data_IF_598431947248
#
_entry.id   IF_598431947248
#
_cell.length_a   1.000
_cell.length_b   1.000
_cell.length_c   1.000
_cell.angle_alpha   90.00
_cell.angle_beta   90.00
_cell.angle_gamma   90.00
#
_symmetry.space_group_name_H-M   'P 1'
#
loop_
_entity.id
_entity.type
_entity.pdbx_description
1 polymer ?
#
# COMPACT_ATOMS: atom_id res chain seq x y z
N UNK A 1 4.12 -31.36 9.53
CA UNK A 1 2.50 -30.67 10.43
C UNK A 1 3.14 -30.80 11.88
N UNK A 2 3.43 -31.58 12.62
CA UNK A 2 3.79 -31.46 13.79
C UNK A 2 4.75 -29.76 14.20
N UNK A 3 5.70 -29.52 13.15
CA UNK A 3 6.37 -28.19 13.75
C UNK A 3 5.33 -27.19 12.86
N UNK A 4 5.04 -27.06 12.31
CA UNK A 4 3.78 -26.29 12.39
C UNK A 4 2.67 -26.11 13.49
N UNK A 5 2.11 -26.75 13.87
CA UNK A 5 1.31 -26.82 15.17
C UNK A 5 1.72 -26.03 16.09
N UNK A 6 3.08 -26.58 16.28
CA UNK A 6 3.72 -25.79 17.61
C UNK A 6 4.06 -24.12 17.28
N UNK A 7 4.00 -23.76 16.10
CA UNK A 7 4.54 -22.18 15.36
C UNK A 7 3.05 -21.10 15.68
N UNK A 8 1.86 -22.49 15.19
CA UNK A 8 0.38 -21.94 15.52
C UNK A 8 0.11 -21.57 16.96
N UNK A 9 0.88 -22.62 17.90
CA UNK A 9 0.27 -22.71 19.32
C UNK A 9 1.15 -21.69 19.88
N UNK A 10 2.44 -21.18 19.15
CA UNK A 10 3.59 -20.47 20.01
C UNK A 10 2.82 -18.69 19.82
N UNK A 11 2.46 -18.34 18.30
CA UNK A 11 1.00 -17.44 18.20
C UNK A 11 0.35 -17.47 18.80
N UNK A 12 -0.32 -18.27 18.91
CA UNK A 12 -2.03 -17.91 20.00
C UNK A 12 -1.13 -17.85 21.34
N UNK A 13 -0.29 -18.44 21.76
CA UNK A 13 -0.20 -18.39 23.20
C UNK A 13 0.67 -16.36 23.30
N UNK A 14 1.04 -15.83 22.51
CA UNK A 14 1.45 -14.80 22.49
C UNK A 14 0.77 -13.54 21.61
N UNK A 15 -0.49 -13.77 21.14
CA UNK A 15 -1.11 -12.89 20.44
C UNK A 15 -1.44 -11.73 21.43
N UNK A 16 -1.68 -11.67 22.57
CA UNK A 16 -1.58 -10.06 22.87
C UNK A 16 -0.54 -9.20 23.45
N UNK A 17 0.65 -10.22 23.11
CA UNK A 17 2.06 -9.29 23.29
C UNK A 17 2.28 -9.14 21.76
N UNK A 18 1.72 -9.29 20.93
CA UNK A 18 1.85 -9.31 19.20
C UNK A 18 1.38 -8.49 18.70
N UNK A 19 -0.30 -7.78 19.53
CA UNK A 19 -1.25 -7.09 19.34
C UNK A 19 -0.72 -5.77 19.99
N UNK A 20 0.08 -5.85 21.11
CA UNK A 20 0.74 -4.55 21.73
C UNK A 20 2.10 -4.22 21.23
N UNK A 21 2.66 -4.96 20.69
CA UNK A 21 3.77 -4.72 19.83
C UNK A 21 3.32 -3.72 18.34
N UNK A 22 2.20 -4.22 17.60
CA UNK A 22 1.49 -3.91 16.56
C UNK A 22 1.20 -2.17 17.03
N UNK A 23 0.35 -2.19 18.30
CA UNK A 23 0.25 -1.02 18.81
C UNK A 23 1.55 0.07 19.06
N UNK A 24 2.50 -0.47 19.54
CA UNK A 24 3.88 0.08 19.34
C UNK A 24 3.88 0.39 17.86
N UNK A 25 4.61 -0.23 17.26
CA UNK A 25 4.85 -0.10 16.11
C UNK A 25 3.61 1.30 14.85
N UNK A 26 2.32 1.48 15.49
CA UNK A 26 1.39 2.10 15.03
C UNK A 26 1.33 3.36 15.97
N UNK A 27 1.85 3.65 16.93
CA UNK A 27 2.50 5.06 17.67
C UNK A 27 3.50 5.99 16.79
N UNK A 28 4.34 5.19 15.65
CA UNK A 28 5.14 6.28 15.23
C UNK A 28 4.61 6.75 13.63
N UNK A 29 4.67 8.21 13.85
CA UNK A 29 3.84 9.20 12.87
C UNK A 29 5.04 8.98 11.74
N UNK A 30 5.16 7.55 11.20
CA UNK A 30 6.35 8.13 10.31
C UNK A 30 5.69 8.07 8.98
N UNK A 31 5.60 9.51 8.50
CA UNK A 31 4.78 10.14 7.23
C UNK A 31 5.59 10.44 6.53
N UNK A 32 6.27 10.18 5.40
CA UNK A 32 7.56 9.87 4.55
C UNK A 32 7.73 10.83 3.81
N UNK A 33 6.08 11.57 3.44
CA UNK A 33 5.77 12.87 2.88
C UNK A 33 6.39 14.39 3.52
N UNK A 34 5.90 13.84 4.71
CA UNK A 34 6.95 15.47 5.91
C UNK A 34 7.64 15.49 6.54
N UNK A 35 8.53 16.32 6.28
CA UNK A 35 9.96 16.89 6.33
C UNK A 35 9.50 16.40 8.16
N UNK A 36 8.78 17.22 8.77
CA UNK A 36 9.04 17.40 10.53
C UNK A 36 8.87 15.86 10.72
N UNK A 37 8.45 14.98 10.26
CA UNK A 37 8.79 13.40 10.57
C UNK A 37 10.13 12.60 10.84
N UNK A 38 10.88 13.53 10.34
CA UNK A 38 12.36 12.88 10.33
C UNK A 38 12.78 12.10 11.76
N UNK A 39 12.58 13.04 12.92
CA UNK A 39 12.94 11.26 13.86
C UNK A 39 12.07 10.52 14.17
N UNK A 40 10.81 10.50 14.24
CA UNK A 40 9.92 9.58 14.03
C UNK A 40 10.37 8.46 12.84
N UNK A 41 10.23 8.65 11.60
CA UNK A 41 10.85 7.94 10.69
C UNK A 41 12.07 6.83 11.14
N UNK A 42 13.09 7.92 11.65
CA UNK A 42 14.43 7.22 12.13
C UNK A 42 13.85 6.34 13.53
N UNK A 43 13.29 6.38 14.42
CA UNK A 43 12.89 6.10 15.63
C UNK A 43 11.66 4.70 15.10
N UNK A 44 11.23 4.23 14.50
CA UNK A 44 10.35 3.63 13.47
C UNK A 44 11.50 2.79 13.05
N UNK A 45 12.04 2.55 12.17
CA UNK A 45 13.35 2.31 11.58
C UNK A 45 14.08 1.70 12.70
N UNK A 46 13.93 2.28 13.33
CA UNK A 46 15.51 1.57 15.02
C UNK A 46 14.78 0.57 15.77
N UNK A 47 13.16 0.75 16.06
CA UNK A 47 12.40 -0.02 17.06
C UNK A 47 12.06 -1.58 15.96
N UNK A 48 11.78 -1.64 14.58
CA UNK A 48 11.79 -2.47 13.89
C UNK A 48 13.41 -2.91 13.60
N UNK A 49 14.16 -2.53 13.51
CA UNK A 49 15.73 -3.11 13.58
C UNK A 49 15.83 -3.98 14.76
N UNK A 50 15.30 -3.43 16.33
CA UNK A 50 15.53 -4.27 17.45
C UNK A 50 14.36 -5.29 17.67
N UNK A 51 13.03 -4.95 17.31
CA UNK A 51 12.02 -6.04 17.37
C UNK A 51 12.78 -7.16 16.31
N UNK A 52 13.15 -7.33 15.52
CA UNK A 52 14.19 -8.35 14.80
C UNK A 52 15.09 -8.69 15.07
N UNK A 53 16.18 -8.18 16.15
CA UNK A 53 17.22 -8.50 16.41
C UNK A 53 16.34 -9.04 18.20
N UNK A 54 15.03 -8.93 18.39
CA UNK A 54 15.05 -9.67 19.81
C UNK A 54 14.77 -10.79 20.10
N UNK A 55 14.15 -11.80 18.43
CA UNK A 55 13.97 -12.67 17.90
C UNK A 55 15.17 -13.48 17.26
N UNK A 56 16.56 -13.20 17.33
CA UNK A 56 17.38 -13.73 16.86
C UNK A 56 17.88 -13.40 15.35
N UNK A 57 16.90 -12.64 14.37
CA UNK A 57 17.65 -12.31 12.93
C UNK A 57 18.87 -10.90 13.23
N UNK A 58 19.56 -11.60 12.06
CA UNK A 58 20.61 -10.18 12.01
C UNK A 58 19.98 -9.28 11.30
N UNK A 59 19.81 -7.97 11.98
CA UNK A 59 19.19 -6.48 11.11
C UNK A 59 19.97 -5.02 11.20
N UNK A 60 20.03 -4.45 10.24
CA UNK A 60 20.40 -3.32 9.83
C UNK A 60 20.05 -2.30 9.32
N UNK A 61 20.20 -1.19 9.63
CA UNK A 61 19.65 0.20 9.03
C UNK A 61 20.19 0.53 7.70
N UNK A 62 20.15 0.35 6.53
CA UNK A 62 20.93 0.90 5.62
C UNK A 62 20.48 1.78 4.75
N UNK A 63 21.35 3.21 4.71
CA UNK A 63 21.00 4.53 4.23
C UNK A 63 20.60 3.79 2.46
N UNK A 64 19.53 5.08 2.00
CA UNK A 64 19.56 5.53 0.81
C UNK A 64 19.78 7.40 0.75
N UNK A 65 19.05 7.46 -0.57
CA UNK A 65 19.39 8.58 -1.07
C UNK A 65 18.65 9.51 0.06
N UNK A 66 16.94 8.98 0.48
CA UNK A 66 15.93 9.22 1.07
C UNK A 66 15.79 8.55 2.65
N UNK A 67 14.49 8.15 2.92
CA UNK A 67 14.29 7.29 4.09
C UNK A 67 14.92 5.78 3.89
N UNK A 68 15.85 5.86 5.07
CA UNK A 68 16.35 4.27 5.26
C UNK A 68 15.93 3.31 4.95
N UNK A 69 16.49 1.89 4.38
CA UNK A 69 15.85 0.41 4.95
C UNK A 69 16.32 -0.24 5.82
N UNK A 70 15.40 -0.89 6.55
CA UNK A 70 15.49 -1.72 7.67
C UNK A 70 15.83 -3.69 6.84
N UNK A 71 16.88 -3.84 6.92
CA UNK A 71 17.06 -5.22 5.92
C UNK A 71 17.18 -6.25 7.56
N UNK A 72 16.60 -7.11 7.56
CA UNK A 72 16.26 -8.18 8.56
C UNK A 72 16.78 -9.80 7.79
N UNK A 73 17.51 -11.22 8.17
CA UNK A 73 17.97 -11.93 7.62
C UNK A 73 18.13 -13.24 8.19
N UNK A 74 17.50 -14.40 8.39
CA UNK A 74 17.94 -15.28 9.26
C UNK A 74 19.28 -15.90 8.63
N UNK A 75 20.13 -16.58 9.40
CA UNK A 75 21.37 -17.24 9.09
C UNK A 75 21.37 -18.43 7.86
N UNK A 76 22.15 -17.75 6.34
CA UNK A 76 21.59 -19.21 5.10
C UNK A 76 21.97 -20.21 5.60
N UNK A 77 20.78 -20.91 5.15
CA UNK A 77 21.20 -22.15 4.95
C UNK A 77 20.88 -23.02 3.37
N UNK A 78 22.18 -23.30 3.12
CA UNK A 78 22.10 -23.96 1.42
C UNK A 78 21.25 -24.79 0.99
N UNK A 79 20.54 -25.73 1.73
CA UNK A 79 19.57 -27.00 1.39
C UNK A 79 17.84 -25.99 1.56
N UNK A 80 18.57 -24.68 1.89
CA UNK A 80 16.64 -23.82 1.53
C UNK A 80 16.74 -23.08 0.55
N UNK A 81 15.19 -22.92 -0.15
CA UNK A 81 14.96 -21.55 -0.54
C UNK A 81 15.13 -20.41 0.25
N UNK A 82 15.04 -18.97 -0.84
CA UNK A 82 15.51 -18.44 0.33
C UNK A 82 13.98 -17.46 -0.05
N UNK A 83 13.67 -16.78 0.52
CA UNK A 83 12.03 -15.82 0.61
C UNK A 83 12.24 -14.28 0.65
N UNK A 84 12.83 -13.74 -0.07
CA UNK A 84 12.39 -11.97 0.28
C UNK A 84 11.00 -11.63 0.47
N UNK A 85 10.75 -11.40 1.83
CA UNK A 85 9.49 -10.36 2.17
C UNK A 85 9.12 -9.01 2.12
N UNK A 86 9.21 -8.19 1.13
CA UNK A 86 8.85 -6.65 0.99
C UNK A 86 8.01 -6.62 2.37
N UNK A 87 7.74 -4.87 2.75
CA UNK A 87 6.80 -4.48 2.97
C UNK A 87 7.22 -2.98 3.14
N UNK A 88 6.83 -1.78 3.99
CA UNK A 88 6.92 -0.70 3.92
C UNK A 88 6.42 -0.04 5.92
N UNK A 89 7.50 1.10 6.06
CA UNK A 89 6.95 1.42 7.78
C UNK A 89 6.22 2.75 7.10
N UNK A 90 6.22 3.25 6.29
CA UNK A 90 6.20 4.61 6.01
C UNK A 90 4.91 4.66 6.14
N UNK A 91 3.80 5.79 6.25
CA UNK A 91 2.62 5.86 6.12
C UNK A 91 1.51 7.30 5.83
N UNK A 92 1.07 7.23 4.64
CA UNK A 92 0.53 8.50 4.36
C UNK A 92 0.11 9.23 5.38
N UNK A 93 0.04 10.47 5.07
CA UNK A 93 -0.87 11.76 5.63
C UNK A 93 -1.49 11.66 6.54
N UNK A 94 -2.21 12.39 7.45
CA UNK A 94 -3.73 12.35 8.52
C UNK A 94 -4.51 13.24 8.22
N UNK A 95 -4.03 14.11 7.55
CA UNK A 95 -5.24 15.16 7.11
C UNK A 95 -6.44 15.19 6.64
N UNK A 96 -7.41 15.76 6.77
CA UNK A 96 -7.79 16.27 8.13
C UNK A 96 -8.20 15.54 9.62
N UNK A 97 -7.24 15.86 10.19
CA UNK A 97 -7.44 15.61 11.92
C UNK A 97 -8.62 15.59 11.95
N UNK A 98 -9.67 16.70 11.74
CA UNK A 98 -11.04 16.71 12.37
C UNK A 98 -11.78 15.26 12.08
N UNK A 99 -11.48 15.18 11.10
CA UNK A 99 -12.45 14.06 10.33
C UNK A 99 -12.11 12.54 10.85
N UNK A 100 -10.87 12.56 12.09
CA UNK A 100 -10.85 10.97 12.48
C UNK A 100 -11.62 10.59 13.67
N UNK A 101 -12.10 9.63 14.04
CA UNK A 101 -13.31 9.59 15.32
C UNK A 101 -11.93 9.43 16.46
N UNK A 102 -11.31 9.29 16.70
CA UNK A 102 -9.74 9.21 17.31
C UNK A 102 -8.34 9.61 16.61
N UNK A 103 -7.17 10.01 17.62
CA UNK A 103 -6.02 10.22 17.15
C UNK A 103 -5.41 9.50 16.11
N UNK A 104 -4.94 9.70 14.98
CA UNK A 104 -4.49 8.83 14.19
C UNK A 104 -3.44 7.64 14.69
N UNK A 105 -2.58 8.20 15.43
CA UNK A 105 -1.13 7.43 16.27
C UNK A 105 -1.53 7.39 17.57
N UNK A 106 -2.91 6.83 17.80
CA UNK A 106 -3.19 6.57 19.31
C UNK A 106 -3.72 5.21 18.61
N UNK A 107 -3.46 3.60 18.55
CA UNK A 107 -3.80 3.04 17.91
C UNK A 107 -5.09 1.98 19.09
N UNK A 108 -6.31 2.41 18.36
CA UNK A 108 -7.65 1.77 19.10
C UNK A 108 -8.04 0.49 18.74
N UNK A 109 -8.36 -0.55 19.57
CA UNK A 109 -9.05 -1.87 19.44
C UNK A 109 -10.50 -1.24 19.76
N UNK A 110 -11.56 -1.79 18.78
CA UNK A 110 -13.14 -2.02 18.69
C UNK A 110 -13.72 -2.73 19.02
N UNK A 111 -14.60 -3.00 19.81
CA UNK A 111 -15.38 -4.28 20.53
C UNK A 111 -15.66 -5.09 18.80
N UNK A 112 -15.73 -5.06 17.60
CA UNK A 112 -15.82 -6.23 16.48
C UNK A 112 -14.02 -6.39 16.77
N UNK A 113 -13.14 -6.18 17.37
CA UNK A 113 -11.99 -6.73 17.29
C UNK A 113 -10.96 -6.16 16.07
N UNK A 114 -11.66 -4.61 15.34
CA UNK A 114 -11.20 -4.16 14.71
C UNK A 114 -9.90 -3.48 15.26
N UNK A 115 -8.88 -3.12 14.19
CA UNK A 115 -7.48 -1.93 14.80
C UNK A 115 -7.66 -0.45 14.17
N UNK A 116 -8.35 0.23 14.73
CA UNK A 116 -7.73 1.87 14.09
C UNK A 116 -7.06 2.66 14.55
N UNK A 117 -5.87 2.83 13.55
CA UNK A 117 -4.74 3.31 13.41
C UNK A 117 -4.20 3.86 12.23
N UNK A 118 -4.24 5.21 11.58
CA UNK A 118 -2.67 5.55 10.24
C UNK A 118 -2.31 4.20 10.81
N UNK A 119 -1.87 3.54 9.76
CA UNK A 119 -0.74 2.49 8.72
C UNK A 119 -0.96 1.36 9.78
N UNK A 120 -2.52 0.80 9.88
CA UNK A 120 -3.20 -0.27 10.43
C UNK A 120 -3.31 -1.36 9.70
N UNK A 121 -3.43 -1.27 8.25
CA UNK A 121 -3.72 -2.16 7.46
C UNK A 121 -2.79 -1.69 6.21
N UNK A 122 -1.70 -0.55 6.27
CA UNK A 122 -0.80 -0.10 5.18
C UNK A 122 -0.29 0.87 5.89
N UNK A 123 1.13 0.10 5.70
CA UNK A 123 1.34 -1.38 5.42
C UNK A 123 2.09 -2.08 6.85
N UNK A 124 2.01 -1.04 8.02
CA UNK A 124 2.39 -1.80 8.97
C UNK A 124 1.95 -2.76 10.23
N UNK A 125 0.56 -2.93 9.58
CA UNK A 125 -0.27 -4.28 9.97
C UNK A 125 0.39 -5.80 9.31
N UNK A 126 0.11 -5.30 8.51
CA UNK A 126 0.64 -6.76 7.58
C UNK A 126 2.17 -6.85 7.25
N UNK A 127 2.93 -5.80 6.61
CA UNK A 127 4.52 -6.36 7.09
C UNK A 127 4.23 -7.23 8.46
N UNK A 128 3.75 -6.35 9.55
CA UNK A 128 4.68 -6.87 10.74
C UNK A 128 3.93 -8.33 10.99
N UNK A 129 2.98 -8.67 10.50
CA UNK A 129 2.28 -10.21 10.45
C UNK A 129 3.41 -10.78 10.10
N UNK A 130 4.24 -11.11 9.01
CA UNK A 130 5.33 -11.74 8.80
C UNK A 130 6.79 -11.54 9.40
N UNK A 131 6.68 -10.27 10.01
CA UNK A 131 7.93 -10.10 10.85
C UNK A 131 7.40 -11.06 12.25
N UNK A 132 5.99 -11.31 12.80
CA UNK A 132 5.49 -12.16 14.04
C UNK A 132 5.29 -13.68 13.75
N UNK A 133 5.46 -13.75 12.20
CA UNK A 133 5.07 -14.94 11.91
C UNK A 133 6.81 -15.50 11.56
N UNK A 134 7.79 -14.83 11.59
CA UNK A 134 9.16 -15.27 11.53
C UNK A 134 9.43 -15.51 13.13
N UNK A 135 9.42 -14.38 14.21
CA UNK A 135 9.21 -14.60 15.54
C UNK A 135 8.73 -15.95 15.77
N UNK A 136 7.60 -16.53 15.37
CA UNK A 136 6.98 -17.71 16.11
C UNK A 136 7.89 -18.90 15.49
N UNK A 137 8.33 -18.88 14.29
CA UNK A 137 9.08 -19.85 13.64
C UNK A 137 10.06 -19.89 14.68
N UNK A 138 11.07 -18.41 15.04
CA UNK A 138 12.50 -19.07 15.47
C UNK A 138 12.32 -19.36 17.01
N UNK A 139 11.22 -19.04 17.53
CA UNK A 139 10.80 -18.84 18.87
C UNK A 139 10.33 -20.32 19.66
N UNK A 140 9.54 -21.34 18.31
CA UNK A 140 8.95 -22.39 18.55
C UNK A 140 9.60 -23.74 18.94
N UNK A 141 10.95 -23.54 18.80
CA UNK A 141 11.68 -24.71 19.38
C UNK A 141 11.90 -25.44 17.70
N UNK A 142 11.45 -24.99 16.71
CA UNK A 142 11.58 -25.95 15.39
C UNK A 142 12.47 -24.44 14.46
N UNK A 143 12.56 -24.88 13.60
CA UNK A 143 14.07 -24.34 12.49
C UNK A 143 12.43 -23.62 11.37
N UNK A 144 12.94 -22.65 10.67
CA UNK A 144 11.97 -21.90 9.47
C UNK A 144 12.48 -22.88 8.30
N UNK A 145 11.23 -23.17 7.42
CA UNK A 145 11.37 -24.07 6.26
C UNK A 145 12.53 -23.35 4.84
N UNK A 146 12.43 -22.03 5.05
CA UNK A 146 13.23 -21.00 4.71
C UNK A 146 14.19 -20.32 4.75
N UNK A 147 14.95 -20.07 4.08
CA UNK A 147 15.92 -18.57 4.68
C UNK A 147 15.11 -17.74 4.26
N UNK A 148 14.74 -16.50 5.43
CA UNK A 148 13.75 -14.87 5.04
C UNK A 148 14.83 -14.19 4.96
N UNK A 149 14.50 -12.97 4.19
CA UNK A 149 15.53 -12.05 4.47
C UNK A 149 13.89 -10.68 4.22
N UNK A 150 14.07 -9.53 4.90
CA UNK A 150 13.17 -8.80 5.03
C UNK A 150 13.52 -7.62 4.62
N UNK A 151 12.92 -7.04 3.51
CA UNK A 151 13.59 -5.65 3.19
C UNK A 151 12.35 -4.35 3.49
N UNK A 152 12.12 -3.90 4.32
CA UNK A 152 11.26 -3.04 4.91
C UNK A 152 11.63 -1.58 4.25
N UNK A 153 11.13 -1.14 3.65
CA UNK A 153 10.92 0.26 3.24
C UNK A 153 10.49 1.57 4.09
N UNK A 154 11.19 2.44 3.72
CA UNK A 154 10.45 3.88 4.13
C UNK A 154 10.16 5.30 3.18
N UNK A 155 9.73 4.82 1.92
CA UNK A 155 9.26 5.68 0.74
C UNK A 155 8.04 5.01 0.03
N UNK A 156 7.51 4.17 -0.13
CA UNK A 156 6.57 3.73 -0.43
C UNK A 156 5.60 4.15 -0.78
N UNK A 157 5.07 5.33 0.32
CA UNK A 157 4.22 6.20 -0.04
C UNK A 157 4.28 7.47 -0.60
N UNK A 158 5.74 7.73 -1.30
CA UNK A 158 6.25 8.82 -1.89
C UNK A 158 6.60 8.38 -3.27
N UNK A 159 6.55 7.22 -3.48
CA UNK A 159 6.64 6.25 -4.67
C UNK A 159 8.11 5.58 -4.77
N UNK A 160 8.51 5.15 -3.89
CA UNK A 160 9.45 4.29 -3.54
C UNK A 160 10.67 4.98 -3.99
N UNK A 161 11.24 5.87 -4.77
CA UNK A 161 12.30 6.84 -5.53
C UNK A 161 13.60 5.85 -5.78
N UNK A 162 14.10 5.93 -4.13
CA UNK A 162 14.97 5.42 -4.00
C UNK A 162 15.61 3.77 -3.97
N UNK A 163 14.59 2.99 -4.18
CA UNK A 163 14.12 1.84 -3.71
C UNK A 163 14.91 0.86 -5.31
N UNK A 164 14.68 1.49 -6.26
CA UNK A 164 15.26 0.48 -7.31
C UNK A 164 16.83 0.89 -7.15
N UNK A 165 17.49 1.52 -7.52
CA UNK A 165 18.73 1.92 -7.20
C UNK A 165 19.28 0.91 -5.89
N UNK A 166 18.79 1.20 -4.75
CA UNK A 166 19.32 0.46 -3.98
C UNK A 166 19.18 -1.03 -3.96
N UNK A 167 18.26 -1.53 -4.36
CA UNK A 167 18.37 -2.95 -5.02
C UNK A 167 19.23 -3.46 -5.90
N UNK A 168 19.37 -2.56 -7.02
CA UNK A 168 20.23 -2.71 -7.54
C UNK A 168 21.84 -2.91 -7.27
N UNK A 169 22.39 -1.75 -6.40
CA UNK A 169 23.40 -1.94 -5.37
C UNK A 169 24.05 -3.24 -4.86
N UNK A 170 22.48 -3.45 -3.96
CA UNK A 170 22.75 -4.68 -2.77
C UNK A 170 22.31 -6.04 -3.64
N UNK A 171 22.12 -6.16 -5.58
CA UNK A 171 21.68 -7.19 -5.72
C UNK A 171 21.81 -8.46 -5.28
N UNK A 172 23.37 -8.63 -5.20
CA UNK A 172 23.53 -10.47 -4.61
C UNK A 172 22.71 -10.69 -2.87
N UNK A 173 22.41 -9.74 -2.24
CA UNK A 173 21.67 -9.73 -0.88
C UNK A 173 20.59 -10.26 -1.02
N UNK A 174 19.68 -9.69 -2.02
CA UNK A 174 18.45 -10.01 -2.34
C UNK A 174 17.95 -10.53 -2.88
N UNK A 175 19.23 -11.70 -3.84
CA UNK A 175 18.39 -12.76 -4.57
C UNK A 175 17.76 -13.93 -3.94
N UNK A 176 16.43 -14.32 -4.34
CA UNK A 176 15.84 -15.16 -3.73
C UNK A 176 14.78 -15.49 -4.69
N UNK A 177 14.43 -17.17 -4.12
CA UNK A 177 13.38 -18.21 -4.73
C UNK A 177 12.78 -17.50 -5.00
N UNK A 178 11.63 -16.88 -3.59
CA UNK A 178 10.47 -15.94 -3.95
C UNK A 178 10.44 -14.69 -3.49
N UNK A 179 9.38 -14.14 -3.74
CA UNK A 179 8.99 -12.59 -3.40
C UNK A 179 7.46 -12.63 -2.83
N UNK A 180 7.64 -12.40 -1.72
CA UNK A 180 6.32 -12.14 -0.78
C UNK A 180 6.08 -10.86 -0.52
N UNK A 181 5.00 -10.01 -0.67
CA UNK A 181 4.22 -8.62 -0.38
C UNK A 181 3.21 -9.10 0.01
N UNK A 182 2.22 -8.27 0.93
CA UNK A 182 0.98 -8.94 1.67
C UNK A 182 0.89 -7.11 1.76
N UNK A 183 0.34 -6.46 0.65
CA UNK A 183 0.34 -4.61 0.55
C UNK A 183 -1.22 -4.31 -0.20
N UNK A 184 -2.01 -5.71 0.12
CA UNK A 184 -2.90 -5.92 -0.65
C UNK A 184 -4.67 -6.01 0.28
N UNK A 185 -5.51 -5.87 -0.50
CA UNK A 185 -6.85 -6.06 0.57
C UNK A 185 -7.32 -7.59 0.04
N UNK A 186 -7.87 -8.26 0.98
CA UNK A 186 -8.77 -9.38 0.73
C UNK A 186 -10.07 -9.00 0.25
N UNK A 187 -10.73 -10.21 -0.52
CA UNK A 187 -12.25 -9.89 -0.97
C UNK A 187 -12.72 -9.14 -0.61
N UNK A 188 -13.36 -10.30 0.45
CA UNK A 188 -14.21 -9.80 1.86
C UNK A 188 -13.74 -10.55 2.89
N UNK A 189 -14.05 -10.59 4.30
CA UNK A 189 -14.33 -11.25 5.21
C UNK A 189 -13.65 -12.63 5.84
N UNK A 190 -14.22 -13.71 5.34
CA UNK A 190 -14.56 -14.89 4.71
C UNK A 190 -13.94 -15.26 3.37
N UNK A 191 -13.67 -14.47 2.83
CA UNK A 191 -12.38 -14.71 1.37
C UNK A 191 -11.60 -14.12 1.10
N UNK A 192 -10.47 -14.74 1.36
CA UNK A 192 -9.11 -14.59 1.45
C UNK A 192 -8.59 -14.46 -0.03
N UNK A 193 -7.79 -13.42 -0.36
CA UNK A 193 -7.01 -13.17 -2.27
C UNK A 193 -5.90 -13.36 -2.17
N UNK A 194 -5.74 -14.12 -3.30
CA UNK A 194 -4.27 -13.74 -3.87
C UNK A 194 -4.19 -12.81 -5.29
N UNK A 195 -3.36 -11.75 -4.45
CA UNK A 195 -3.30 -10.65 -5.82
C UNK A 195 -2.30 -11.22 -6.62
N UNK A 196 -2.69 -11.32 -8.05
CA UNK A 196 -1.98 -11.68 -9.12
C UNK A 196 -1.49 -10.44 -10.07
N UNK A 197 -1.53 -9.49 -9.98
CA UNK A 197 -1.41 -8.42 -10.94
C UNK A 197 -2.30 -6.91 -10.08
N UNK A 198 -1.56 -5.57 -10.38
CA UNK A 198 -1.66 -4.39 -9.83
C UNK A 198 -1.48 -3.71 -11.19
N UNK A 199 -2.30 -2.32 -11.14
CA UNK A 199 -2.19 -1.51 -12.08
C UNK A 199 -0.55 -0.62 -12.19
N UNK A 200 -0.26 -0.60 -13.27
CA UNK A 200 0.33 0.63 -13.05
C UNK A 200 0.12 1.92 -12.89
N UNK A 201 0.89 3.29 -12.39
CA UNK A 201 0.20 4.20 -11.91
C UNK A 201 1.24 4.96 -12.80
N UNK A 202 0.82 6.46 -13.15
CA UNK A 202 1.41 7.64 -14.03
C UNK A 202 0.77 9.30 -13.38
N UNK A 203 1.58 9.36 -12.67
CA UNK A 203 0.69 11.26 -12.17
C UNK A 203 1.48 12.49 -13.03
N UNK A 204 0.97 13.25 -13.40
CA UNK A 204 0.79 14.18 -14.21
C UNK A 204 0.55 15.74 -13.89
N UNK A 205 0.98 16.73 -13.73
CA UNK A 205 0.57 18.13 -13.85
C UNK A 205 0.50 18.65 -14.24
N UNK A 206 -0.82 19.25 -14.98
CA UNK A 206 -0.93 20.20 -15.80
C UNK A 206 -1.37 21.92 -15.56
N UNK A 207 -0.06 22.69 -15.34
CA UNK A 207 -0.46 24.08 -15.07
C UNK A 207 -0.92 25.22 -16.43
N UNK A 208 -1.64 25.75 -16.07
CA UNK A 208 -2.41 26.46 -16.84
C UNK A 208 -2.24 27.65 -16.24
N UNK A 209 -1.12 28.78 -17.41
CA UNK A 209 -0.68 30.52 -16.87
C UNK A 209 -2.06 30.88 -17.49
N UNK A 210 -2.36 32.20 -16.66
CA UNK A 210 -3.17 33.09 -17.71
C UNK A 210 -2.49 34.41 -17.81
N UNK A 211 -3.64 35.96 -17.53
CA UNK A 211 -2.67 36.87 -17.09
C UNK A 211 -1.32 37.07 -16.43
N UNK A 212 -0.21 38.21 -16.69
CA UNK A 212 0.79 37.94 -15.48
C UNK A 212 0.93 38.64 -14.79
N UNK A 213 -0.48 38.33 -14.02
CA UNK A 213 -1.46 38.59 -12.57
C UNK A 213 -2.64 39.00 -12.08
N UNK A 214 -3.22 38.43 -10.78
CA UNK A 214 -4.54 38.08 -10.66
C UNK A 214 -5.40 39.01 -11.39
N UNK A 215 -6.61 39.28 -11.95
CA UNK A 215 -7.58 40.17 -12.11
C UNK A 215 -8.98 40.35 -11.41
N UNK A 216 -9.11 41.89 -11.32
CA UNK A 216 -10.33 41.77 -10.74
C UNK A 216 -11.74 41.50 -11.87
N UNK A 217 -12.43 40.02 -11.33
CA UNK A 217 -13.35 39.35 -12.26
C UNK A 217 -14.62 40.26 -13.13
N UNK A 218 -15.10 41.06 -11.95
CA UNK A 218 -15.88 42.46 -12.58
C UNK A 218 -15.38 43.16 -13.85
N UNK A 219 -13.70 43.09 -13.70
CA UNK A 219 -13.52 44.44 -14.55
C UNK A 219 -13.05 43.73 -15.72
N UNK A 220 -12.42 42.49 -15.76
CA UNK A 220 -11.49 42.00 -16.26
C UNK A 220 -12.85 40.40 -17.38
N UNK A 221 -13.88 40.58 -16.82
CA UNK A 221 -14.70 39.33 -16.61
C UNK A 221 -15.47 39.38 -18.26
N UNK A 222 -14.91 38.56 -19.08
CA UNK A 222 -15.51 38.53 -20.37
C UNK A 222 -14.65 39.28 -21.81
N UNK A 223 -13.38 39.69 -20.92
CA UNK A 223 -12.27 40.15 -22.07
C UNK A 223 -10.82 39.45 -21.30
N UNK A 224 -10.31 39.07 -20.41
CA UNK A 224 -9.24 37.74 -20.12
C UNK A 224 -9.54 36.58 -19.92
N UNK A 225 -8.98 35.53 -20.90
CA UNK A 225 -8.72 34.03 -20.08
C UNK A 225 -8.96 34.15 -18.91
N UNK A 226 -9.83 33.00 -18.62
CA UNK A 226 -9.77 32.59 -17.30
C UNK A 226 -9.13 31.48 -17.31
N UNK A 227 -8.28 30.82 -16.82
CA UNK A 227 -7.08 30.04 -16.71
C UNK A 227 -8.06 28.43 -15.96
N UNK A 228 -9.18 28.69 -14.36
CA UNK A 228 -10.07 28.13 -14.36
C UNK A 228 -10.88 27.96 -15.13
N UNK A 229 -11.28 28.24 -16.15
CA UNK A 229 -12.36 27.99 -16.79
C UNK A 229 -11.47 26.90 -18.27
N UNK A 230 -10.62 27.23 -18.45
CA UNK A 230 -9.49 26.60 -19.74
C UNK A 230 -9.67 24.93 -18.56
N UNK A 231 -9.17 25.14 -17.69
CA UNK A 231 -8.66 23.92 -16.79
C UNK A 231 -10.19 22.76 -16.66
N UNK A 232 -11.17 23.38 -16.00
CA UNK A 232 -12.41 22.82 -16.29
C UNK A 232 -12.83 22.40 -17.70
N UNK A 233 -12.37 23.08 -18.56
CA UNK A 233 -12.80 22.15 -19.88
C UNK A 233 -11.98 21.20 -20.35
N UNK A 234 -11.06 21.50 -20.28
CA UNK A 234 -9.41 20.31 -20.66
C UNK A 234 -10.24 18.76 -19.27
N UNK A 235 -10.30 19.28 -18.34
CA UNK A 235 -11.04 18.13 -17.37
C UNK A 235 -12.33 17.77 -18.28
N UNK A 236 -12.92 18.59 -17.93
CA UNK A 236 -14.32 17.90 -18.93
C UNK A 236 -14.30 17.06 -20.32
N UNK A 237 -13.39 17.33 -20.90
CA UNK A 237 -13.27 17.09 -22.21
C UNK A 237 -12.39 15.45 -21.92
N UNK A 238 -11.50 15.01 -20.64
CA UNK A 238 -10.69 13.84 -20.53
C UNK A 238 -11.90 12.85 -20.45
N UNK A 239 -13.27 12.43 -20.08
CA UNK A 239 -13.75 11.22 -20.17
C UNK A 239 -15.90 11.76 -20.72
N UNK A 240 -15.79 11.04 -21.79
CA UNK A 240 -17.49 11.29 -22.04
C UNK A 240 -18.30 10.72 -20.74
N UNK A 241 -19.30 11.30 -20.77
CA UNK A 241 -20.59 10.90 -19.71
C UNK A 241 -21.37 9.41 -19.81
N UNK A 242 -20.38 8.49 -20.03
CA UNK A 242 -20.38 7.49 -19.84
C UNK A 242 -18.98 6.98 -18.83
N UNK A 243 -18.26 7.76 -19.38
CA UNK A 243 -16.81 7.53 -18.24
C UNK A 243 -15.60 7.00 -19.71
N UNK A 244 -15.81 6.75 -20.58
CA UNK A 244 -14.65 6.23 -21.32
C UNK A 244 -13.64 7.50 -21.32
N UNK A 245 -12.51 6.95 -21.43
CA UNK A 245 -11.75 8.03 -21.46
C UNK A 245 -11.32 8.93 -22.67
N UNK A 246 -11.17 9.66 -23.12
CA UNK A 246 -11.16 10.57 -24.53
C UNK A 246 -10.02 11.00 -25.02
N UNK A 247 -8.83 10.56 -24.75
CA UNK A 247 -7.25 10.88 -24.73
C UNK A 247 -6.67 10.10 -26.05
N UNK A 248 -6.72 10.61 -27.08
CA UNK A 248 -6.24 9.37 -28.46
C UNK A 248 -5.16 9.08 -28.26
N UNK A 249 -5.39 7.60 -28.57
CA UNK A 249 -4.76 6.58 -28.09
C UNK A 249 -4.46 6.07 -26.96
N UNK A 250 -5.24 6.30 -26.15
CA UNK A 250 -5.25 5.75 -24.81
C UNK A 250 -5.43 4.32 -24.22
N UNK A 251 -6.16 3.53 -25.12
CA UNK A 251 -6.03 2.77 -25.51
C UNK A 251 -5.35 1.62 -25.97
N UNK A 252 -4.58 2.29 -26.61
CA UNK A 252 -3.66 1.72 -27.72
C UNK A 252 -2.28 0.60 -26.71
N UNK A 253 -2.95 -0.32 -27.30
CA UNK A 253 -1.91 -1.54 -25.98
C UNK A 253 -2.63 -2.13 -24.92
N UNK A 254 -3.82 -1.26 -24.68
CA UNK A 254 -4.19 -2.52 -23.69
C UNK A 254 -5.24 -3.75 -23.81
N UNK A 255 -4.38 -4.57 -23.16
CA UNK A 255 -4.93 -5.91 -23.38
C UNK A 255 -6.00 -6.57 -23.11
N UNK A 256 -7.32 -7.30 -23.57
CA UNK A 256 -8.33 -8.02 -22.98
C UNK A 256 -7.93 -8.98 -21.89
N UNK A 257 -8.74 -9.15 -20.66
CA UNK A 257 -8.61 -9.96 -20.21
C UNK A 257 -8.99 -11.52 -20.67
N UNK A 258 -7.76 -12.32 -20.27
CA UNK A 258 -7.96 -13.71 -20.70
C UNK A 258 -9.27 -14.49 -19.60
N UNK A 259 -10.11 -15.06 -20.82
CA UNK A 259 -10.85 -16.09 -20.41
C UNK A 259 -11.22 -16.43 -19.34
N UNK A 260 -9.52 -16.98 -18.32
CA UNK A 260 -9.61 -17.64 -17.35
C UNK A 260 -9.83 -16.45 -16.22
N UNK A 261 -9.57 -15.38 -16.19
CA UNK A 261 -9.66 -14.15 -15.41
C UNK A 261 -11.14 -13.92 -15.27
N UNK A 262 -11.75 -13.67 -16.73
CA UNK A 262 -13.15 -13.43 -16.35
C UNK A 262 -13.97 -14.76 -15.72
N UNK A 263 -13.88 -16.08 -16.00
CA UNK A 263 -14.64 -17.27 -15.25
C UNK A 263 -14.01 -17.16 -13.48
N UNK A 264 -12.96 -16.48 -13.36
CA UNK A 264 -12.58 -16.65 -12.23
C UNK A 264 -13.52 -15.22 -11.39
N UNK A 265 -13.12 -13.82 -11.91
CA UNK A 265 -14.14 -12.80 -11.58
C UNK A 265 -15.71 -12.84 -10.70
N UNK A 266 -16.58 -14.01 -12.11
CA UNK A 266 -17.35 -14.36 -11.94
C UNK A 266 -17.94 -15.47 -10.94
N UNK A 267 -17.17 -16.15 -10.11
CA UNK A 267 -17.13 -17.04 -9.14
C UNK A 267 -17.45 -16.54 -7.92
N UNK A 268 -16.45 -14.91 -7.77
CA UNK A 268 -16.85 -13.85 -6.63
C UNK A 268 -18.17 -13.16 -6.30
N UNK A 269 -18.15 -13.39 -5.06
CA UNK A 269 -19.61 -12.83 -4.47
C UNK A 269 -20.17 -11.27 -4.69
N UNK A 270 -19.83 -10.72 -5.83
CA UNK A 270 -20.62 -9.48 -5.87
C UNK A 270 -21.66 -8.81 -5.81
N UNK A 271 -21.83 -7.71 -4.82
CA UNK A 271 -23.23 -7.04 -4.68
C UNK A 271 -22.58 -5.88 -5.01
N UNK A 272 -23.17 -5.44 -5.85
CA UNK A 272 -22.91 -4.03 -6.65
C UNK A 272 -23.51 -2.76 -6.14
N UNK A 273 -24.74 -3.36 -5.74
CA UNK A 273 -25.87 -2.57 -4.55
C UNK A 273 -25.17 -1.67 -3.36
N UNK A 274 -24.80 -3.12 -2.80
CA UNK A 274 -24.37 -2.78 -1.52
C UNK A 274 -22.58 -2.16 -1.61
N UNK A 275 -21.79 -2.45 -2.86
CA UNK A 275 -20.90 -1.83 -2.72
C UNK A 275 -21.07 0.03 -3.16
N UNK A 276 -22.39 0.31 -4.01
CA UNK A 276 -23.01 1.40 -4.31
C UNK A 276 -23.02 2.32 -2.80
N UNK A 277 -23.74 1.30 -1.83
CA UNK A 277 -24.57 2.23 -1.01
C UNK A 277 -23.47 1.79 0.46
N UNK A 278 -22.34 1.37 0.69
CA UNK A 278 -20.94 1.55 1.45
C UNK A 278 -20.13 2.72 0.75
N UNK A 279 -20.44 2.80 -0.52
CA UNK A 279 -19.52 4.39 -1.14
C UNK A 279 -20.22 5.32 -1.11
N UNK A 280 -21.30 5.40 -0.53
CA UNK A 280 -22.62 6.48 -0.40
C UNK A 280 -23.06 7.22 -1.64
N UNK A 281 -22.88 6.50 -2.52
CA UNK A 281 -23.41 6.82 -4.20
C UNK A 281 -24.52 6.12 -5.07
N UNK A 282 -25.01 6.69 -5.59
CA UNK A 282 -26.27 6.00 -6.19
C UNK A 282 -26.40 4.93 -6.96
N UNK A 283 -25.30 5.08 -7.82
CA UNK A 283 -24.98 4.07 -8.99
C UNK A 283 -23.33 4.11 -9.19
N UNK A 284 -22.48 2.94 -9.48
CA UNK A 284 -21.28 3.20 -9.54
C UNK A 284 -20.85 3.57 -11.40
N UNK A 285 -20.24 4.12 -11.45
CA UNK A 285 -19.88 4.78 -12.97
C UNK A 285 -19.04 3.99 -13.60
N UNK A 286 -18.13 4.48 -14.87
CA UNK A 286 -17.26 4.12 -15.91
C UNK A 286 -17.95 3.00 -16.80
N UNK A 287 -16.55 2.94 -17.74
CA UNK A 287 -17.10 2.27 -19.36
C UNK A 287 -18.21 0.65 -19.07
N UNK A 288 -19.45 1.72 -19.82
CA UNK A 288 -20.63 0.77 -19.57
C UNK A 288 -20.73 -1.00 -20.20
N UNK A 289 -20.09 -0.84 -21.85
CA UNK A 289 -19.51 -1.88 -22.03
C UNK A 289 -18.98 -2.83 -21.21
N UNK A 290 -18.13 -2.78 -20.24
CA UNK A 290 -17.52 -3.35 -19.52
C UNK A 290 -18.09 -3.92 -18.06
N UNK A 291 -18.19 -4.87 -17.64
CA UNK A 291 -18.83 -5.55 -16.37
C UNK A 291 -17.68 -5.08 -15.39
N UNK A 292 -18.41 -4.20 -14.34
CA UNK A 292 -17.31 -3.96 -12.93
C UNK A 292 -16.05 -4.25 -12.69
N UNK A 293 -16.25 -5.80 -12.71
CA UNK A 293 -15.13 -6.23 -12.40
C UNK A 293 -13.51 -5.90 -13.32
N UNK A 294 -13.94 -6.01 -14.38
CA UNK A 294 -13.17 -5.79 -15.95
C UNK A 294 -12.90 -4.10 -15.67
N UNK A 295 -14.01 -3.40 -14.89
CA UNK A 295 -13.34 -1.73 -14.98
C UNK A 295 -12.85 -1.68 -13.71
N UNK A 296 -12.90 -2.40 -12.70
CA UNK A 296 -12.45 -2.42 -11.18
C UNK A 296 -10.48 -2.65 -11.45
N UNK A 297 -10.41 -3.78 -12.09
CA UNK A 297 -9.18 -4.51 -12.05
C UNK A 297 -8.23 -4.45 -13.32
N UNK A 298 -9.06 -4.34 -14.20
CA UNK A 298 -8.06 -4.84 -15.96
C UNK A 298 -8.24 -3.47 -16.62
N UNK A 299 -9.14 -2.36 -16.92
CA UNK A 299 -9.39 -1.55 -17.82
C UNK A 299 -8.45 -0.12 -16.69
N UNK A 300 -7.42 0.47 -18.21
CA UNK A 300 -6.80 1.75 -16.85
C UNK A 300 -7.74 2.31 -17.12
N UNK A 301 -7.74 3.43 -15.72
CA UNK A 301 -8.00 4.64 -15.50
C UNK A 301 -7.43 5.84 -15.69
N UNK A 302 -8.30 6.91 -15.37
CA UNK A 302 -8.02 7.97 -15.62
C UNK A 302 -8.34 9.09 -14.31
N UNK A 303 -8.05 9.61 -13.12
CA UNK A 303 -8.59 10.51 -12.21
C UNK A 303 -7.93 11.03 -11.81
N UNK A 304 -8.62 12.67 -10.83
CA UNK A 304 -8.31 13.91 -10.61
C UNK A 304 -8.19 14.00 -9.14
N UNK A 305 -6.75 13.83 -8.86
CA UNK A 305 -6.87 13.55 -7.12
C UNK A 305 -6.35 15.23 -7.31
N UNK A 306 -6.53 15.90 -5.43
CA UNK A 306 -6.53 16.91 -5.10
C UNK A 306 -7.12 17.32 -3.74
#
# INVERSE_FOLDING_TARGET
>A
MAAIDDVIKYTENNRDKFEEELFELLRFPSISSDPDSTEEMNRCAEWLKKNFESFGLSAEILPTQGWPVVVAETAKKSDRPTVLVYGHYDVQPVDPLELWNSPPFEPRRAENGNVYARGATDDKGQAFTHVKAAEAWMKAGVEPPVNLVFLIEGEEEIGSPNLEDFIREHRERFLADAVLISDTSQFGRDLPALCYALRGITYMEFIVTGAKEDLHSGMFGGIAPNPAHVVARILADMKDPNGTIQIPGFYDGVKAPEDWELEEYEKLPWDFEELAKQLGISKLSGEREYPVPVRKWCRPTLDING
#
